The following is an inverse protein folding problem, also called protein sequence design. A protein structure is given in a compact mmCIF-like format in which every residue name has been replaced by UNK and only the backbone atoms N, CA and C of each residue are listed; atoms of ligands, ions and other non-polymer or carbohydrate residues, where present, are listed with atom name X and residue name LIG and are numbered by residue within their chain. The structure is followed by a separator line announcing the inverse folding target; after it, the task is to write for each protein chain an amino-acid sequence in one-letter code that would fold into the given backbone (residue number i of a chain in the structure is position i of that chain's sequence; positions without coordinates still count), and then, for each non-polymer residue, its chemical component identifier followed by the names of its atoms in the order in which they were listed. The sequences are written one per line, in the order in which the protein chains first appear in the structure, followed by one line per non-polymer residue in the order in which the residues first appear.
data_IF_818309716745
#
_entry.id   IF_818309716745
#
_cell.length_a   1.000
_cell.length_b   1.000
_cell.length_c   1.000
_cell.angle_alpha   90.00
_cell.angle_beta   90.00
_cell.angle_gamma   90.00
#
_symmetry.space_group_name_H-M   'P 1'
#
loop_
_entity.id
_entity.type
_entity.pdbx_description
1 polymer ?
#
# COMPACT_ATOMS: atom_id res chain seq x y z
N UNK A 1 3.34 16.28 -1.50
CA UNK A 1 4.18 15.98 -1.13
C UNK A 1 4.44 14.34 -0.78
N UNK A 2 3.09 13.60 -0.21
CA UNK A 2 2.91 12.33 -0.55
C UNK A 2 3.86 11.19 -1.62
N UNK A 3 3.10 11.59 -2.82
CA UNK A 3 3.35 11.21 -4.19
C UNK A 3 4.99 11.37 -4.54
N UNK A 4 5.64 12.84 -4.31
CA UNK A 4 6.93 12.79 -4.91
C UNK A 4 8.26 12.01 -3.94
N UNK A 5 7.65 11.83 -2.09
CA UNK A 5 8.80 11.25 -1.14
C UNK A 5 8.71 9.67 -2.09
N UNK A 6 7.10 9.45 -1.80
CA UNK A 6 6.79 7.79 -2.35
C UNK A 6 7.59 7.38 -3.89
N UNK A 7 7.34 8.17 -5.08
CA UNK A 7 8.06 8.28 -5.97
C UNK A 7 9.76 7.81 -5.72
N UNK A 8 10.25 8.95 -4.76
CA UNK A 8 11.63 8.97 -4.65
C UNK A 8 12.06 7.61 -4.39
N UNK A 9 11.32 7.00 -3.18
CA UNK A 9 12.24 6.00 -2.33
C UNK A 9 11.90 4.48 -3.56
N UNK A 10 11.03 4.55 -4.00
CA UNK A 10 11.15 3.81 -5.43
C UNK A 10 11.93 3.94 -6.00
N UNK A 11 12.16 5.07 -6.95
CA UNK A 11 13.23 5.40 -7.31
C UNK A 11 15.00 4.76 -6.71
N UNK A 12 14.68 5.04 -5.58
CA UNK A 12 15.95 4.66 -4.72
C UNK A 12 16.44 3.14 -4.45
N UNK A 13 15.23 2.28 -4.25
CA UNK A 13 15.56 1.23 -4.05
C UNK A 13 15.72 0.59 -5.60
N UNK A 14 15.41 1.40 -6.75
CA UNK A 14 15.78 0.52 -8.20
C UNK A 14 17.37 0.90 -8.44
N UNK A 15 17.73 2.32 -8.08
CA UNK A 15 18.99 2.76 -8.53
C UNK A 15 20.02 1.86 -7.68
N UNK A 16 19.67 1.63 -6.93
CA UNK A 16 20.51 1.19 -5.01
C UNK A 16 20.65 0.10 -4.90
N UNK A 17 19.60 -0.75 -5.34
CA UNK A 17 19.43 -1.75 -4.56
C UNK A 17 19.15 -3.13 -6.22
N UNK A 18 18.00 -2.38 -6.55
CA UNK A 18 17.45 -3.68 -7.99
C UNK A 18 18.32 -4.24 -9.01
N UNK A 19 18.73 -2.50 -9.43
CA UNK A 19 19.33 -2.66 -11.10
C UNK A 19 20.95 -3.12 -10.71
N UNK A 20 21.61 -2.90 -9.43
CA UNK A 20 23.26 -3.21 -9.37
C UNK A 20 23.04 -4.56 -8.90
N UNK A 21 22.07 -5.45 -8.96
CA UNK A 21 22.16 -6.73 -8.03
C UNK A 21 21.25 -7.58 -8.90
N UNK A 22 20.51 -7.13 -10.83
CA UNK A 22 19.69 -7.97 -11.06
C UNK A 22 18.64 -8.39 -10.64
N UNK A 23 18.15 -7.25 -9.41
CA UNK A 23 16.85 -7.95 -9.04
C UNK A 23 15.53 -7.28 -9.74
N UNK A 24 15.12 -8.09 -10.68
CA UNK A 24 14.13 -8.03 -11.68
C UNK A 24 12.84 -8.10 -10.33
N UNK A 25 11.71 -6.97 -9.99
CA UNK A 25 11.19 -7.11 -8.98
C UNK A 25 9.72 -6.99 -9.40
N UNK A 26 9.49 -7.23 -10.91
CA UNK A 26 8.30 -6.79 -11.40
C UNK A 26 8.20 -5.18 -11.73
N UNK A 27 7.14 -5.06 -12.61
CA UNK A 27 6.94 -3.54 -12.98
C UNK A 27 7.36 -3.26 -14.45
N UNK A 28 7.40 -2.12 -15.29
CA UNK A 28 8.22 -1.43 -15.79
C UNK A 28 9.75 -1.50 -15.70
N UNK A 29 9.95 -0.78 -14.46
CA UNK A 29 11.37 -0.87 -13.46
C UNK A 29 11.98 -2.54 -14.09
N UNK A 30 11.29 -3.61 -13.62
CA UNK A 30 12.30 -4.63 -13.38
C UNK A 30 12.38 -5.31 -15.36
N UNK A 31 11.07 -5.00 -15.80
CA UNK A 31 11.17 -4.80 -17.21
C UNK A 31 12.55 -4.20 -17.80
N UNK A 32 12.54 -3.18 -17.29
CA UNK A 32 13.85 -2.04 -18.04
C UNK A 32 15.28 -2.40 -17.47
N UNK A 33 15.53 -3.30 -16.02
CA UNK A 33 16.59 -4.25 -15.55
C UNK A 33 17.19 -5.29 -16.88
N UNK A 34 15.93 -6.20 -17.18
CA UNK A 34 16.23 -6.96 -17.88
C UNK A 34 16.87 -6.42 -19.55
N UNK A 35 16.04 -5.63 -20.16
CA UNK A 35 16.38 -4.74 -21.56
C UNK A 35 17.53 -3.97 -21.03
N UNK A 36 18.12 -3.74 -20.07
CA UNK A 36 19.46 -2.83 -19.80
C UNK A 36 20.49 -3.94 -20.21
N UNK A 37 20.24 -5.33 -19.27
CA UNK A 37 20.94 -6.16 -19.14
C UNK A 37 21.38 -6.45 -21.05
N UNK A 38 20.07 -6.96 -21.70
CA UNK A 38 20.00 -7.63 -22.84
C UNK A 38 20.82 -6.73 -24.01
N UNK A 39 20.57 -5.45 -23.62
CA UNK A 39 20.95 -4.15 -24.73
C UNK A 39 22.92 -3.92 -24.48
N UNK A 40 23.48 -4.66 -23.67
CA UNK A 40 24.30 -4.16 -23.54
C UNK A 40 25.34 -4.92 -24.55
N UNK A 41 24.92 -5.78 -25.34
CA UNK A 41 25.69 -6.48 -26.34
C UNK A 41 25.90 -5.17 -27.67
N UNK A 42 24.81 -4.05 -27.99
CA UNK A 42 24.53 -2.97 -28.84
C UNK A 42 24.78 -1.65 -27.69
N UNK A 43 24.42 -1.25 -26.56
CA UNK A 43 25.23 -0.27 -26.25
C UNK A 43 25.90 -0.39 -24.87
N UNK A 44 26.64 0.59 -24.81
CA UNK A 44 27.59 0.47 -23.47
C UNK A 44 27.10 0.88 -22.38
N UNK A 45 26.74 0.27 -21.82
CA UNK A 45 25.93 0.32 -20.12
C UNK A 45 24.84 -0.14 -20.77
N UNK A 46 24.25 -0.61 -21.77
CA UNK A 46 22.85 -1.03 -22.05
C UNK A 46 22.02 0.26 -21.69
N UNK A 47 20.88 -0.05 -22.05
CA UNK A 47 19.27 1.15 -22.26
C UNK A 47 19.25 1.48 -20.73
N UNK A 48 19.59 3.10 -20.42
CA UNK A 48 18.98 2.94 -19.29
C UNK A 48 17.88 3.02 -18.68
N UNK A 49 17.31 2.63 -17.10
CA UNK A 49 15.82 2.40 -16.63
C UNK A 49 14.63 3.37 -17.08
N UNK A 50 16.13 4.78 -16.49
CA UNK A 50 14.72 6.06 -16.87
C UNK A 50 14.21 6.30 -18.11
N UNK A 51 14.95 5.99 -19.16
CA UNK A 51 14.73 5.81 -20.69
C UNK A 51 13.38 4.93 -21.11
N UNK A 52 13.95 3.75 -20.76
CA UNK A 52 13.04 2.56 -21.04
C UNK A 52 11.67 2.89 -20.26
N UNK A 53 11.73 3.79 -19.27
CA UNK A 53 10.20 3.90 -18.43
C UNK A 53 10.02 5.45 -19.44
N UNK A 54 10.59 5.97 -19.77
CA UNK A 54 9.81 7.02 -20.59
C UNK A 54 9.06 6.86 -21.57
N UNK A 55 9.61 5.98 -22.17
CA UNK A 55 9.44 5.22 -24.05
C UNK A 55 8.11 4.71 -23.66
N UNK A 56 7.91 3.66 -22.53
CA UNK A 56 7.11 2.63 -22.33
C UNK A 56 5.91 3.30 -21.56
N UNK A 57 5.82 4.50 -20.96
CA UNK A 57 5.13 5.38 -20.53
C UNK A 57 4.41 6.26 -21.28
N UNK A 58 5.04 6.51 -22.40
CA UNK A 58 4.66 7.94 -23.38
C UNK A 58 3.14 6.63 -24.05
N UNK A 59 3.16 5.82 -24.88
CA UNK A 59 2.05 5.11 -25.14
C UNK A 59 0.59 4.58 -23.94
N UNK A 60 1.33 4.70 -23.53
CA UNK A 60 0.21 3.92 -21.68
C UNK A 60 -0.49 5.17 -21.45
N UNK A 61 0.39 6.39 -21.64
CA UNK A 61 -0.44 7.96 -20.84
C UNK A 61 -1.56 7.94 -21.89
N UNK A 62 -1.03 8.06 -23.55
CA UNK A 62 -1.81 8.28 -24.44
C UNK A 62 -3.00 7.92 -24.45
N UNK A 63 -3.33 6.38 -23.85
CA UNK A 63 -4.21 5.68 -24.01
C UNK A 63 -5.09 5.56 -22.69
N UNK A 64 -4.28 5.90 -21.72
CA UNK A 64 -5.08 5.94 -20.12
C UNK A 64 -5.97 7.75 -20.34
N UNK A 65 -5.38 8.72 -20.48
CA UNK A 65 -6.14 9.93 -21.12
C UNK A 65 -7.27 9.99 -21.43
N UNK A 66 -7.75 8.79 -22.43
CA UNK A 66 -8.71 8.94 -22.71
C UNK A 66 -9.91 7.97 -21.97
N UNK A 67 -9.56 6.80 -21.33
CA UNK A 67 -9.76 5.84 -20.64
C UNK A 67 -10.05 6.34 -19.60
N UNK A 68 -9.37 6.67 -18.69
CA UNK A 68 -9.45 7.28 -17.01
C UNK A 68 -10.07 8.59 -17.00
N UNK A 69 -9.55 9.39 -17.64
CA UNK A 69 -9.99 10.68 -17.70
C UNK A 69 -9.07 11.81 -16.96
N UNK A 70 -9.22 13.10 -17.50
CA UNK A 70 -7.74 13.92 -17.10
C UNK A 70 -7.41 14.20 -15.54
N UNK A 71 -8.62 14.04 -14.56
CA UNK A 71 -8.61 14.24 -13.23
C UNK A 71 -7.64 13.21 -12.39
N UNK A 72 -7.72 11.99 -12.59
CA UNK A 72 -6.68 10.72 -12.22
C UNK A 72 -5.53 11.22 -13.14
N UNK A 73 -5.39 11.32 -14.31
CA UNK A 73 -4.00 11.67 -15.09
C UNK A 73 -2.87 12.41 -14.41
N UNK A 74 -3.73 13.65 -13.68
CA UNK A 74 -3.11 14.66 -13.07
C UNK A 74 -2.27 13.60 -11.88
N UNK A 75 -2.31 13.11 -10.73
CA UNK A 75 -1.44 12.25 -9.86
C UNK A 75 -0.92 11.66 -10.40
N UNK A 76 -0.90 10.55 -11.69
CA UNK A 76 -0.09 10.03 -12.26
C UNK A 76 0.68 10.39 -13.06
N UNK A 77 1.01 11.62 -13.52
CA UNK A 77 1.68 12.34 -14.08
C UNK A 77 2.76 13.17 -13.36
N UNK A 78 1.96 13.16 -12.54
CA UNK A 78 3.35 13.91 -10.97
C UNK A 78 4.20 12.84 -10.46
N UNK A 79 3.33 11.37 -10.20
CA UNK A 79 4.14 10.39 -9.70
C UNK A 79 5.09 9.83 -10.93
N UNK A 80 4.62 9.85 -11.98
CA UNK A 80 5.41 9.05 -13.19
C UNK A 80 6.62 9.84 -13.23
N UNK A 81 6.77 11.44 -13.20
CA UNK A 81 7.44 12.10 -13.44
C UNK A 81 8.60 12.74 -12.46
N UNK A 82 7.97 12.06 -11.46
CA UNK A 82 8.87 12.63 -10.08
C UNK A 82 9.56 10.97 -10.13
N UNK A 83 9.16 9.96 -10.21
CA UNK A 83 10.02 8.50 -10.36
C UNK A 83 11.04 8.70 -11.18
N UNK A 84 10.58 8.83 -12.68
CA UNK A 84 11.54 8.86 -13.56
C UNK A 84 12.72 10.40 -13.35
N UNK A 85 12.32 11.40 -13.29
CA UNK A 85 13.31 12.22 -12.44
C UNK A 85 14.08 11.71 -11.80
N UNK A 86 13.67 11.23 -10.64
CA UNK A 86 14.54 10.42 -9.39
C UNK A 86 15.38 9.21 -9.91
N UNK A 87 15.19 8.59 -11.05
CA UNK A 87 15.77 7.03 -11.61
C UNK A 87 17.07 8.00 -12.22
N UNK A 88 16.76 8.81 -13.11
CA UNK A 88 17.91 9.93 -13.78
C UNK A 88 18.92 10.66 -12.75
N UNK A 89 18.61 11.10 -11.24
CA UNK A 89 19.20 11.94 -10.65
C UNK A 89 20.01 10.91 -9.42
N UNK A 90 19.35 9.95 -9.38
CA UNK A 90 20.23 9.16 -7.90
C UNK A 90 21.33 8.23 -9.08
N UNK A 91 22.09 8.01 -8.24
CA UNK A 91 23.19 7.31 -8.96
C UNK A 91 23.11 5.92 -9.19
N UNK A 92 23.71 5.39 -9.83
CA UNK A 92 23.49 3.20 -9.95
C UNK A 92 24.60 3.31 -9.06
N UNK A 93 24.65 3.01 -8.24
CA UNK A 93 25.37 2.18 -6.83
C UNK A 93 25.19 1.82 -6.24
N UNK A 94 25.90 0.28 -6.30
CA UNK A 94 25.84 -0.65 -4.83
C UNK A 94 25.47 -0.18 -3.93
N UNK A 95 24.27 -0.14 -3.19
CA UNK A 95 24.60 -0.15 -1.48
C UNK A 95 25.26 -1.21 -1.00
N UNK A 96 26.08 -1.24 0.06
CA UNK A 96 26.68 -2.51 0.61
C UNK A 96 25.94 -3.21 1.05
N UNK A 97 25.29 -4.22 0.28
CA UNK A 97 24.75 -5.43 0.27
C UNK A 97 25.26 -6.49 -0.29
N UNK A 98 26.01 -7.13 0.31
CA UNK A 98 26.72 -8.63 -0.39
C UNK A 98 25.90 -10.03 -0.67
N UNK A 99 24.47 -9.78 0.68
CA UNK A 99 23.35 -10.41 0.71
C UNK A 99 22.04 -10.26 -0.05
N UNK A 100 21.62 -11.06 -1.05
CA UNK A 100 20.34 -11.25 -1.63
C UNK A 100 19.44 -11.01 -1.10
N UNK A 101 19.47 -11.77 -0.05
CA UNK A 101 17.94 -11.98 0.92
C UNK A 101 17.96 -10.68 1.31
N UNK A 102 19.13 -9.93 2.29
CA UNK A 102 18.70 -8.73 2.58
C UNK A 102 18.75 -7.57 1.65
N UNK A 103 18.73 -8.01 0.95
CA UNK A 103 18.84 -6.36 -0.76
C UNK A 103 17.25 -6.93 -0.91
N UNK A 104 16.96 -8.22 -1.08
CA UNK A 104 15.30 -8.31 -1.35
C UNK A 104 14.25 -7.31 -0.09
N UNK A 105 14.63 -8.09 1.16
CA UNK A 105 13.86 -7.29 2.57
C UNK A 105 13.91 -6.03 2.19
N UNK A 106 15.42 -5.44 2.59
CA UNK A 106 15.57 -3.77 3.01
C UNK A 106 14.94 -3.38 1.09
N UNK A 107 15.23 -3.72 0.03
CA UNK A 107 14.65 -3.42 -0.89
C UNK A 107 13.10 -3.50 -1.22
N UNK A 108 12.32 -4.70 -1.07
CA UNK A 108 11.13 -4.69 -0.85
C UNK A 108 10.33 -3.34 0.33
N UNK A 109 10.84 -3.56 1.36
CA UNK A 109 10.21 -2.75 2.40
C UNK A 109 10.19 -1.34 1.45
N UNK A 110 11.21 -0.76 1.59
CA UNK A 110 11.26 0.45 1.04
C UNK A 110 10.55 0.92 -0.18
N UNK A 111 10.35 -0.20 -1.35
CA UNK A 111 9.71 -0.13 -2.58
C UNK A 111 8.07 0.16 -1.91
N UNK A 112 7.66 -0.83 -0.75
CA UNK A 112 6.35 -1.07 -0.70
C UNK A 112 6.03 0.13 0.33
N UNK A 113 6.42 1.05 1.12
CA UNK A 113 6.50 2.07 1.77
C UNK A 113 6.09 3.36 0.67
N UNK A 114 7.03 3.19 0.11
CA UNK A 114 6.74 4.36 -1.75
C UNK A 114 5.96 3.82 -2.01
N UNK A 115 5.10 2.78 -2.25
CA UNK A 115 4.27 2.27 -3.57
C UNK A 115 3.06 2.88 -2.44
N UNK A 116 3.16 2.62 -1.15
CA UNK A 116 1.62 2.83 -0.42
C UNK A 116 1.54 3.97 -0.26
N UNK A 117 2.60 4.68 0.14
CA UNK A 117 2.61 6.68 -0.24
C UNK A 117 2.09 7.02 -1.60
N UNK A 118 1.97 6.40 -2.56
CA UNK A 118 1.81 6.49 -4.04
C UNK A 118 -0.17 6.29 -4.03
N UNK A 119 -0.14 5.35 -3.91
CA UNK A 119 -1.30 4.64 -3.40
C UNK A 119 -2.29 5.55 -2.65
N UNK A 120 -1.90 5.73 -1.31
CA UNK A 120 -2.73 6.04 -0.41
C UNK A 120 -3.72 7.91 -0.92
N UNK A 121 -3.26 7.91 -2.25
CA UNK A 121 -3.47 9.21 -2.49
C UNK A 121 -4.45 9.11 -3.81
N UNK A 122 -4.40 7.66 -4.36
CA UNK A 122 -4.89 7.41 -5.74
C UNK A 122 -4.42 7.99 -6.87
N UNK A 123 -2.79 7.87 -6.72
CA UNK A 123 -1.72 8.06 -7.52
C UNK A 123 -1.14 6.32 -8.21
N UNK A 124 -0.23 6.83 -9.05
CA UNK A 124 0.61 5.77 -9.67
C UNK A 124 1.95 6.25 -10.10
N UNK A 125 2.55 5.43 -10.39
CA UNK A 125 3.95 5.64 -10.63
C UNK A 125 4.35 5.85 -12.44
N UNK A 126 3.20 4.80 -13.07
CA UNK A 126 3.00 4.67 -14.40
C UNK A 126 3.22 3.35 -14.76
N UNK A 127 3.48 2.55 -16.01
CA UNK A 127 3.90 1.67 -15.98
C UNK A 127 2.83 0.23 -15.99
N UNK A 128 3.36 -0.72 -15.18
CA UNK A 128 2.23 -1.82 -15.30
C UNK A 128 1.35 -1.81 -14.53
N UNK A 129 1.23 -0.75 -13.62
CA UNK A 129 -0.23 -0.20 -12.32
C UNK A 129 -0.98 0.25 -13.17
N UNK A 130 -0.77 1.54 -14.12
CA UNK A 130 -1.68 2.42 -15.53
C UNK A 130 -2.03 0.86 -16.11
N UNK A 131 -0.97 -0.08 -16.80
CA UNK A 131 -1.73 -1.25 -17.67
C UNK A 131 -2.46 -1.92 -17.15
N UNK A 132 -2.54 -2.31 -16.09
CA UNK A 132 -3.76 -3.20 -15.22
C UNK A 132 -4.69 -2.12 -14.86
N UNK A 133 -4.37 -0.92 -14.77
CA UNK A 133 -5.61 -0.24 -14.63
C UNK A 133 -6.73 0.10 -16.01
N UNK A 134 -5.76 0.00 -16.70
CA UNK A 134 -6.42 0.16 -18.66
C UNK A 134 -6.83 -1.56 -18.26
N UNK A 135 -6.32 -2.51 -18.54
CA UNK A 135 -6.65 -3.74 -18.20
C UNK A 135 -8.02 -4.10 -17.83
N UNK A 136 -8.07 -3.46 -16.32
CA UNK A 136 -9.45 -3.92 -15.69
C UNK A 136 -10.50 -2.72 -15.82
N UNK A 137 -10.65 -1.64 -16.59
CA UNK A 137 -11.91 -0.85 -16.97
C UNK A 137 -12.44 -1.99 -18.53
N UNK A 138 -11.66 -2.41 -19.04
CA UNK A 138 -12.14 -3.23 -20.55
C UNK A 138 -12.58 -4.48 -19.68
N UNK A 139 -12.22 -5.43 -18.86
CA UNK A 139 -12.09 -6.44 -18.05
C UNK A 139 -12.55 -6.64 -16.86
N UNK A 140 -13.78 -6.02 -15.85
CA UNK A 140 -14.31 -5.79 -14.86
C UNK A 140 -14.37 -6.85 -13.85
N UNK A 141 -14.32 -8.07 -14.32
CA UNK A 141 -14.10 -9.31 -13.44
C UNK A 141 -12.85 -9.95 -13.25
N UNK A 142 -11.53 -9.30 -13.56
CA UNK A 142 -10.26 -9.52 -13.10
C UNK A 142 -9.80 -8.63 -12.45
N UNK A 143 -9.55 -8.22 -11.24
CA UNK A 143 -9.02 -7.44 -9.83
C UNK A 143 -8.10 -6.77 -10.49
N UNK A 144 -7.53 -5.50 -10.41
CA UNK A 144 -5.98 -4.44 -10.75
C UNK A 144 -5.18 -5.51 -10.17
N UNK A 145 -4.91 -5.80 -8.51
CA UNK A 145 -4.04 -6.98 -8.37
C UNK A 145 -3.74 -8.15 -8.80
N UNK A 146 -4.76 -9.09 -9.40
CA UNK A 146 -4.66 -10.07 -10.02
C UNK A 146 -4.02 -9.79 -11.56
N UNK A 147 -4.76 -8.69 -12.34
CA UNK A 147 -3.89 -8.39 -13.32
C UNK A 147 -1.93 -7.96 -13.05
N UNK A 148 -1.71 -6.90 -11.99
CA UNK A 148 -0.46 -6.88 -11.97
C UNK A 148 0.48 -8.24 -11.21
N UNK A 149 -0.33 -9.44 -10.74
CA UNK A 149 0.78 -10.30 -10.04
C UNK A 149 0.59 -11.57 -11.58
N UNK A 150 -0.05 -11.25 -12.26
CA UNK A 150 0.53 -12.03 -13.89
C UNK A 150 1.03 -11.10 -14.67
N UNK A 151 1.25 -9.95 -15.12
CA UNK A 151 2.60 -9.03 -15.05
C UNK A 151 3.50 -9.52 -14.56
N UNK A 152 3.58 -9.25 -13.55
CA UNK A 152 4.95 -8.97 -12.74
C UNK A 152 5.35 -10.43 -12.74
N UNK A 153 4.60 -11.13 -12.40
CA UNK A 153 5.02 -13.16 -12.64
C UNK A 153 5.80 -13.04 -14.07
N UNK A 154 4.92 -12.56 -14.89
CA UNK A 154 5.58 -12.69 -16.54
C UNK A 154 6.99 -12.35 -16.51
N UNK A 155 7.43 -10.99 -16.08
CA UNK A 155 9.01 -10.18 -15.66
C UNK A 155 9.59 -10.76 -14.94
N UNK A 156 9.19 -11.12 -14.22
CA UNK A 156 10.25 -12.50 -13.02
C UNK A 156 10.35 -13.31 -13.84
N UNK A 157 9.93 -14.04 -14.33
CA UNK A 157 10.15 -15.09 -15.41
C UNK A 157 11.08 -14.57 -16.12
N UNK A 158 11.02 -14.12 -16.97
CA UNK A 158 12.04 -13.03 -17.83
C UNK A 158 13.26 -12.33 -17.29
N UNK A 159 13.06 -11.99 -15.90
CA UNK A 159 14.36 -11.90 -15.01
C UNK A 159 15.16 -13.19 -15.13
N UNK A 160 14.53 -14.59 -14.68
CA UNK A 160 15.13 -15.85 -14.25
C UNK A 160 16.14 -15.90 -15.61
N UNK A 161 15.50 -15.98 -16.91
CA UNK A 161 16.05 -16.36 -18.16
C UNK A 161 17.29 -15.56 -18.40
N UNK A 162 17.45 -14.19 -17.54
CA UNK A 162 18.39 -13.35 -17.90
C UNK A 162 19.97 -13.12 -16.75
N UNK A 163 19.23 -13.32 -15.59
CA UNK A 163 20.18 -12.84 -14.46
C UNK A 163 20.22 -14.26 -13.68
N UNK A 164 19.40 -15.54 -13.94
CA UNK A 164 19.26 -16.93 -13.69
C UNK A 164 18.21 -17.33 -12.40
N UNK A 165 17.73 -18.68 -11.83
CA UNK A 165 16.24 -18.98 -11.09
C UNK A 165 17.10 -18.08 -9.70
N UNK A 166 18.27 -18.19 -8.98
CA UNK A 166 18.79 -17.76 -7.95
C UNK A 166 18.41 -16.34 -7.36
N UNK A 167 18.35 -15.50 -8.88
CA UNK A 167 18.11 -13.56 -8.58
C UNK A 167 16.29 -13.71 -8.50
N UNK A 168 15.80 -14.43 -9.41
CA UNK A 168 14.57 -14.52 -9.57
C UNK A 168 13.82 -14.88 -8.21
N UNK A 169 14.20 -16.11 -7.32
CA UNK A 169 13.44 -16.56 -6.37
C UNK A 169 13.67 -15.37 -5.19
N UNK A 170 15.26 -14.38 -4.97
CA UNK A 170 15.20 -13.37 -4.39
C UNK A 170 14.40 -11.76 -4.81
N UNK A 171 14.03 -12.17 -6.09
CA UNK A 171 13.00 -10.92 -6.42
C UNK A 171 11.44 -11.42 -6.06
N UNK A 172 11.30 -12.71 -5.89
CA UNK A 172 10.09 -12.91 -5.56
C UNK A 172 9.81 -12.55 -4.16
N UNK A 173 11.10 -13.21 -3.06
CA UNK A 173 10.84 -12.13 -2.27
C UNK A 173 10.49 -10.94 -1.71
N UNK A 174 11.19 -10.22 -2.47
CA UNK A 174 11.07 -8.80 -2.88
C UNK A 174 9.71 -8.17 -2.90
N UNK A 175 9.44 -8.79 -4.05
CA UNK A 175 7.70 -8.27 -4.45
C UNK A 175 6.71 -8.63 -3.08
N UNK A 176 7.09 -9.81 -2.71
CA UNK A 176 5.94 -10.30 -1.29
C UNK A 176 6.19 -9.63 -0.21
N UNK A 177 7.55 -8.47 0.26
CA UNK A 177 7.86 -7.76 1.05
C UNK A 177 7.10 -6.36 0.71
N UNK A 178 7.29 -6.35 -0.63
CA UNK A 178 6.49 -5.02 -1.55
C UNK A 178 5.24 -4.96 -0.79
N UNK A 179 4.43 -5.83 -1.73
CA UNK A 179 3.08 -5.91 -0.83
C UNK A 179 2.43 -5.58 0.19
N UNK A 180 2.98 -6.90 1.01
CA UNK A 180 3.02 -6.54 2.78
C UNK A 180 3.37 -4.93 3.30
N UNK A 181 4.35 -4.60 2.98
CA UNK A 181 4.69 -2.94 3.14
C UNK A 181 3.74 -2.13 2.90
N UNK A 182 3.59 -1.92 1.23
CA UNK A 182 2.20 -1.20 0.79
C UNK A 182 0.77 -1.47 1.87
N UNK A 183 0.32 -2.80 1.75
CA UNK A 183 -0.75 -3.15 2.48
C UNK A 183 -0.52 -2.14 3.64
N UNK A 184 0.28 -2.84 4.74
CA UNK A 184 0.52 -2.71 6.09
C UNK A 184 0.70 -0.69 6.18
N UNK A 185 1.21 0.02 5.14
CA UNK A 185 0.73 1.02 5.22
C UNK A 185 -0.38 1.65 4.92
N UNK A 186 -1.42 1.15 3.81
CA UNK A 186 -2.22 1.70 3.50
C UNK A 186 -3.40 1.32 4.60
N UNK A 187 -2.71 0.42 5.00
CA UNK A 187 -4.34 -0.31 6.33
C UNK A 187 -3.67 0.55 7.61
N UNK A 188 -2.50 0.95 7.92
CA UNK A 188 -2.39 1.80 9.18
C UNK A 188 -2.60 3.45 8.61
N UNK A 189 -3.18 3.89 7.75
CA UNK A 189 -3.72 4.54 7.86
C UNK A 189 -5.64 5.19 7.56
N UNK A 190 -5.80 3.28 7.99
CA UNK A 190 -7.06 3.36 7.54
C UNK A 190 -7.95 2.58 8.88
N UNK A 191 -7.34 2.45 10.15
CA UNK A 191 -7.81 1.22 11.28
C UNK A 191 -8.84 2.19 11.99
N UNK A 192 -9.67 1.58 11.69
CA UNK A 192 -11.03 1.81 12.81
C UNK A 192 -11.13 0.16 13.44
N UNK A 193 -11.65 1.07 15.50
CA UNK A 193 -11.65 0.07 16.08
C UNK A 193 -12.83 -0.26 16.44
N UNK A 194 -13.54 -1.26 16.55
CA UNK A 194 -15.37 -1.42 17.08
C UNK A 194 -14.99 -1.94 18.66
N UNK A 195 -15.56 -0.93 19.75
CA UNK A 195 -15.67 -1.43 21.16
C UNK A 195 -16.86 -1.96 21.30
N UNK A 196 -16.96 -2.74 22.04
CA UNK A 196 -18.11 -3.55 22.48
C UNK A 196 -18.31 -3.40 23.85
N UNK A 197 -18.80 -2.21 24.54
CA UNK A 197 -19.03 -1.84 26.11
C UNK A 197 -20.07 -2.67 27.06
N UNK A 198 -19.71 -3.47 27.67
CA UNK A 198 -20.92 -3.83 28.71
C UNK A 198 -20.40 -3.24 30.43
N UNK A 199 -21.10 -2.54 30.65
CA UNK A 199 -21.18 -2.01 31.86
C UNK A 199 -22.88 -1.68 32.67
N UNK A 200 -22.63 -1.67 34.00
CA UNK A 200 -24.04 -1.26 34.53
C UNK A 200 -24.38 0.29 34.81
N UNK A 201 -23.23 1.29 34.51
CA UNK A 201 -23.06 2.42 34.41
C UNK A 201 -23.47 2.55 33.20
N UNK A 202 -23.61 2.32 32.14
CA UNK A 202 -23.63 2.33 30.76
C UNK A 202 -24.14 3.87 29.76
N UNK A 203 -24.70 4.60 30.94
CA UNK A 203 -25.08 6.17 30.07
C UNK A 203 -24.08 6.82 30.58
N UNK A 204 -23.42 7.17 31.99
CA UNK A 204 -22.43 7.53 32.25
C UNK A 204 -21.37 7.32 31.17
N UNK A 205 -20.80 6.35 31.02
CA UNK A 205 -20.07 5.82 30.05
C UNK A 205 -20.36 6.15 28.63
N UNK A 206 -21.35 6.19 27.94
CA UNK A 206 -21.95 6.67 26.74
C UNK A 206 -21.96 8.37 26.68
N UNK A 207 -22.38 8.74 27.60
CA UNK A 207 -21.93 10.48 27.93
C UNK A 207 -20.33 11.01 27.73
N UNK A 208 -19.74 10.25 28.73
CA UNK A 208 -18.29 10.44 28.60
C UNK A 208 -18.17 10.26 26.81
N UNK A 209 -17.93 9.28 26.62
CA UNK A 209 -17.19 9.22 24.95
C UNK A 209 -17.88 10.04 24.11
N UNK A 210 -19.46 10.50 24.25
CA UNK A 210 -19.65 11.46 23.23
C UNK A 210 -19.00 12.54 23.62
N UNK A 211 -19.06 12.98 24.53
CA UNK A 211 -18.74 14.52 25.50
C UNK A 211 -17.10 14.74 25.13
N UNK A 212 -16.29 13.33 25.65
CA UNK A 212 -14.75 13.96 25.47
C UNK A 212 -14.07 13.59 24.36
N UNK A 213 -14.59 12.79 22.89
CA UNK A 213 -13.98 11.92 21.91
C UNK A 213 -14.93 12.19 20.88
N UNK A 214 -15.93 13.00 20.74
CA UNK A 214 -17.08 13.34 19.82
C UNK A 214 -17.52 11.99 18.93
N UNK A 215 -17.72 10.91 19.43
CA UNK A 215 -18.03 9.84 18.52
C UNK A 215 -19.55 9.38 19.38
N UNK A 216 -19.85 9.17 17.76
CA UNK A 216 -21.44 8.10 18.22
C UNK A 216 -21.78 6.97 19.04
N UNK A 217 -22.26 6.84 19.96
CA UNK A 217 -22.45 5.69 20.61
C UNK A 217 -23.56 4.78 20.36
N UNK A 218 -23.80 3.50 19.76
CA UNK A 218 -25.24 2.98 19.98
C UNK A 218 -25.46 2.12 21.03
N UNK A 219 -26.16 1.97 21.93
CA UNK A 219 -26.60 1.34 22.78
C UNK A 219 -27.75 0.28 22.10
N UNK A 220 -27.44 -1.14 22.02
CA UNK A 220 -27.95 -2.48 21.64
C UNK A 220 -28.44 -3.17 22.92
N UNK A 221 -29.50 -3.72 22.90
CA UNK A 221 -30.11 -4.09 24.09
C UNK A 221 -29.67 -6.07 23.79
N UNK A 222 -29.67 -6.07 25.14
CA UNK A 222 -28.69 -7.53 25.58
C UNK A 222 -29.27 -7.83 26.39
N UNK A 223 -29.03 -9.83 26.80
CA UNK A 223 -29.63 -10.55 28.20
C UNK A 223 -28.45 -10.63 28.54
N UNK A 224 -27.58 -10.75 30.03
CA UNK A 224 -26.94 -11.29 30.62
C UNK A 224 -27.50 -12.92 30.64
N UNK A 225 -26.96 -13.88 30.39
CA UNK A 225 -27.31 -15.22 30.28
C UNK A 225 -27.16 -15.87 31.57
N UNK A 226 -26.33 -15.73 32.84
CA UNK A 226 -26.08 -15.69 34.02
C UNK A 226 -27.13 -15.26 34.62
N UNK A 227 -27.02 -13.88 34.62
CA UNK A 227 -27.72 -13.07 35.79
C UNK A 227 -29.34 -12.99 35.29
N UNK A 228 -29.67 -13.27 34.13
CA UNK A 228 -30.70 -13.06 33.56
C UNK A 228 -31.59 -11.84 33.57
N UNK A 229 -30.38 -10.84 33.70
CA UNK A 229 -30.86 -9.52 33.75
C UNK A 229 -31.30 -8.46 32.27
N UNK A 230 -31.90 -7.65 31.95
CA UNK A 230 -31.42 -6.95 30.93
C UNK A 230 -30.54 -6.15 31.21
N UNK A 231 -29.62 -6.21 30.02
CA UNK A 231 -28.26 -4.95 30.31
C UNK A 231 -28.44 -4.54 28.67
N UNK A 232 -27.70 -3.40 28.50
CA UNK A 232 -27.31 -2.88 27.62
C UNK A 232 -25.57 -2.73 26.93
N UNK A 233 -25.43 -3.23 26.10
CA UNK A 233 -24.23 -3.32 25.24
C UNK A 233 -24.14 -1.75 24.45
N UNK A 234 -22.39 -0.88 24.76
CA UNK A 234 -22.64 0.05 23.93
C UNK A 234 -21.86 -0.69 23.08
N UNK A 235 -21.81 0.18 21.37
CA UNK A 235 -20.95 -0.15 20.40
C UNK A 235 -20.99 1.15 20.02
N UNK A 236 -19.37 1.28 20.02
CA UNK A 236 -18.63 2.69 19.19
C UNK A 236 -17.94 2.03 18.21
N UNK A 237 -17.72 3.24 16.99
CA UNK A 237 -16.33 2.86 16.46
C UNK A 237 -15.10 4.04 16.32
N UNK A 238 -14.13 3.64 16.39
CA UNK A 238 -13.19 4.78 16.81
C UNK A 238 -11.66 4.28 16.21
N UNK A 239 -10.96 5.56 16.42
CA UNK A 239 -9.35 5.11 15.76
C UNK A 239 -8.93 4.28 17.21
N UNK A 240 -7.72 3.68 16.16
CA UNK A 240 -6.26 3.19 16.99
C UNK A 240 -6.34 3.95 18.17
N UNK A 241 -6.07 5.41 18.30
CA UNK A 241 -5.89 5.85 19.36
C UNK A 241 -6.82 6.30 20.49
N UNK A 242 -7.95 6.23 20.12
CA UNK A 242 -8.95 6.60 20.45
C UNK A 242 -9.87 5.41 21.10
N UNK A 243 -8.99 4.49 21.33
CA UNK A 243 -9.99 2.97 22.08
C UNK A 243 -9.59 2.92 23.52
N UNK A 244 -8.08 3.50 23.60
CA UNK A 244 -7.29 3.53 24.73
C UNK A 244 -8.06 4.76 25.77
N UNK A 245 -8.45 5.67 25.09
CA UNK A 245 -9.15 6.94 26.28
C UNK A 245 -10.52 6.11 26.26
N UNK A 246 -11.40 5.19 25.80
CA UNK A 246 -12.38 4.88 25.59
C UNK A 246 -12.52 3.81 26.80
N UNK A 247 -11.48 2.97 26.69
CA UNK A 247 -10.94 1.33 27.99
C UNK A 247 -10.65 2.47 28.92
N UNK A 248 -10.29 3.48 29.06
CA UNK A 248 -10.18 3.97 30.60
C UNK A 248 -11.06 4.71 31.10
N UNK A 249 -11.75 5.49 30.73
CA UNK A 249 -13.51 6.40 30.50
C UNK A 249 -14.12 5.20 31.06
N UNK A 250 -14.32 4.04 30.14
CA UNK A 250 -14.78 3.29 30.71
C UNK A 250 -14.89 1.89 32.10
N UNK A 251 -13.54 2.01 32.66
CA UNK A 251 -12.99 1.79 33.66
C UNK A 251 -12.35 2.57 35.12
N UNK A 252 -12.50 3.98 34.39
CA UNK A 252 -12.59 4.25 35.45
C UNK A 252 -14.05 5.10 36.53
N UNK A 253 -15.21 5.01 35.32
CA UNK A 253 -16.66 4.70 35.61
C UNK A 253 -17.21 3.51 36.27
N UNK A 254 -16.78 2.61 35.50
CA UNK A 254 -17.26 1.41 36.12
C UNK A 254 -15.92 -0.09 36.05
N UNK A 255 -15.14 -0.17 37.28
CA UNK A 255 -14.01 -0.78 37.12
C UNK A 255 -14.58 -2.67 36.87
N UNK A 256 -15.70 -2.94 36.96
CA UNK A 256 -16.20 -3.94 36.65
C UNK A 256 -16.67 -4.07 35.06
N UNK A 257 -16.86 -2.96 34.30
CA UNK A 257 -17.16 -2.98 32.84
C UNK A 257 -16.51 -3.81 31.82
N UNK A 258 -17.08 -4.49 31.16
CA UNK A 258 -16.11 -5.87 29.99
C UNK A 258 -16.16 -4.96 28.90
N UNK A 259 -14.82 -4.70 28.11
CA UNK A 259 -14.73 -4.00 27.03
C UNK A 259 -13.94 -4.82 25.85
N UNK A 260 -14.97 -4.78 24.50
CA UNK A 260 -14.06 -5.88 23.97
C UNK A 260 -13.65 -5.02 22.60
N UNK A 261 -12.62 -5.54 22.22
CA UNK A 261 -11.84 -4.53 20.69
C UNK A 261 -12.54 -5.51 19.70
N UNK A 262 -12.27 -5.35 18.25
CA UNK A 262 -12.15 -6.27 17.04
C UNK A 262 -11.61 -5.00 16.21
N UNK A 263 -10.94 -5.37 15.19
CA UNK A 263 -10.92 -4.85 14.08
C UNK A 263 -11.78 -4.98 13.31
N UNK A 264 -12.01 -3.38 12.46
CA UNK A 264 -12.96 -2.85 11.45
C UNK A 264 -12.12 -2.62 10.53
N UNK A 265 -12.49 -3.27 9.52
CA UNK A 265 -11.59 -3.00 7.86
C UNK A 265 -12.06 -1.76 7.52
N UNK A 266 -13.45 -1.78 7.37
CA UNK A 266 -13.87 -0.43 6.26
C UNK A 266 -14.90 -0.12 7.15
N UNK A 267 -15.13 1.70 7.29
CA UNK A 267 -16.01 1.74 8.31
C UNK A 267 -16.32 3.42 7.01
N UNK A 268 -17.93 3.12 7.29
CA UNK A 268 -18.42 4.90 5.80
C UNK A 268 -19.48 5.61 6.35
N UNK A 269 -19.32 6.52 6.86
CA UNK A 269 -20.50 7.38 6.85
C UNK A 269 -19.82 8.63 7.67
N UNK A 270 -20.69 9.02 8.21
CA UNK A 270 -20.31 10.29 9.06
C UNK A 270 -19.24 10.34 10.22
N UNK A 271 -17.92 11.38 9.85
CA UNK A 271 -16.82 10.60 10.79
C UNK A 271 -16.00 9.86 10.37
N UNK A 272 -15.75 9.21 9.10
CA UNK A 272 -14.92 8.58 8.74
C UNK A 272 -14.92 9.01 6.97
N UNK A 273 -14.86 7.74 6.15
CA UNK A 273 -15.02 7.91 4.95
C UNK A 273 -16.01 7.91 4.32
N UNK A 274 -16.36 9.68 3.56
CA UNK A 274 -17.20 9.73 2.61
C UNK A 274 -17.19 8.93 1.35
N UNK A 275 -18.22 9.32 0.72
CA UNK A 275 -18.00 8.51 -0.78
C UNK A 275 -17.50 10.04 -1.61
#
# INVERSE_FOLDING_TARGET
MTIIVGSFLMALAVNLIYEPLGLVTGGVAGLAIVVKELTKVILDGGMPVWLFNVITNIPLFALSIKILGIRTMVNVTIGTLTYILSLMIIPINQFVFDDLLLAAVVGGAITGVGLGMVFSVSASTGGTDLMASLIHKYNKHVSVPRILTIIDGAIIILGALVFGIGNALYAIIAVYITAKASDGFLEGLKFAKAAYIISDEYEKVASDIMTKLDRGVTGVSATGMYSKTDKKMLFCVVSKKEIIKITEIAKEIDPNSFVIVSDVREVMGEGFIEY
#
